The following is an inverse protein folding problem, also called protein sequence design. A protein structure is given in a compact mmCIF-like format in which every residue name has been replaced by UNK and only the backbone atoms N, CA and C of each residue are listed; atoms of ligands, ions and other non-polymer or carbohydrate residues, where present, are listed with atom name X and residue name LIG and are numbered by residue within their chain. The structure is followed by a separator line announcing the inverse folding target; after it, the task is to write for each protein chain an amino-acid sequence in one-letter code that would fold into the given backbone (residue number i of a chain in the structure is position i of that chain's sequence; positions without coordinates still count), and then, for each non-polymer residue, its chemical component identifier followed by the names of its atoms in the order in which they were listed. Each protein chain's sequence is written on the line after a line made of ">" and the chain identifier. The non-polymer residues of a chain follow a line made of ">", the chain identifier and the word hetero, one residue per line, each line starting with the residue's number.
data_IF_917255218123
#
_entry.id   IF_917255218123
#
_cell.length_a   1.000
_cell.length_b   1.000
_cell.length_c   1.000
_cell.angle_alpha   90.00
_cell.angle_beta   90.00
_cell.angle_gamma   90.00
#
_symmetry.space_group_name_H-M   'P 1'
#
loop_
_entity.id
_entity.type
_entity.pdbx_description
1 polymer ?
#
# COMPACT_ATOMS: atom_id res chain seq x y z
N UNK A 1 7.04 -11.75 -10.79
CA UNK A 1 7.28 -11.42 -12.11
C UNK A 1 7.16 -12.41 -12.81
N UNK A 2 7.56 -13.60 -12.83
CA UNK A 2 7.36 -14.65 -14.01
C UNK A 2 6.09 -15.07 -14.19
N UNK A 3 4.98 -14.72 -13.36
CA UNK A 3 3.83 -14.81 -13.45
C UNK A 3 3.09 -14.08 -14.53
N UNK A 4 3.90 -12.56 -15.29
CA UNK A 4 3.31 -11.84 -16.20
C UNK A 4 3.90 -12.01 -17.40
N UNK A 5 5.33 -12.56 -17.60
CA UNK A 5 5.80 -12.96 -18.41
C UNK A 5 6.10 -14.11 -19.22
N UNK A 6 5.31 -15.42 -18.41
CA UNK A 6 5.21 -16.41 -18.81
C UNK A 6 3.95 -16.86 -19.07
N UNK A 7 4.08 -18.29 -19.66
CA UNK A 7 2.34 -19.07 -19.92
C UNK A 7 1.79 -19.27 -18.70
N UNK A 8 0.51 -19.05 -18.48
CA UNK A 8 -0.59 -19.17 -17.27
C UNK A 8 -0.68 -20.60 -17.51
N UNK A 9 -0.22 -20.76 -16.20
CA UNK A 9 -0.20 -22.67 -15.67
C UNK A 9 -1.46 -22.98 -14.65
N UNK A 10 -1.68 -24.10 -14.59
CA UNK A 10 -3.02 -24.07 -13.26
C UNK A 10 -2.23 -23.22 -11.92
N UNK A 11 -0.80 -23.56 -11.81
CA UNK A 11 -0.56 -23.51 -10.47
C UNK A 11 -0.84 -21.48 -10.24
N UNK A 12 -0.17 -20.75 -11.39
CA UNK A 12 -0.42 -19.70 -11.58
C UNK A 12 -1.88 -19.00 -11.33
N UNK A 13 -2.65 -19.68 -11.88
CA UNK A 13 -4.14 -19.47 -11.08
C UNK A 13 -4.67 -19.43 -9.75
N UNK A 14 -4.01 -20.55 -9.36
CA UNK A 14 -4.30 -20.88 -7.97
C UNK A 14 -3.68 -20.31 -7.44
N UNK A 15 -2.56 -19.56 -7.28
CA UNK A 15 -2.01 -18.79 -6.29
C UNK A 15 -1.36 -17.53 -6.58
N UNK A 16 -1.62 -17.13 -7.92
CA UNK A 16 -1.43 -16.14 -8.23
C UNK A 16 -2.06 -14.55 -7.25
N UNK A 17 -3.35 -15.28 -7.26
CA UNK A 17 -4.42 -14.03 -6.13
C UNK A 17 -3.87 -14.15 -4.97
N UNK A 18 -3.75 -15.11 -4.19
CA UNK A 18 -2.72 -15.58 -2.41
C UNK A 18 -1.70 -14.33 -2.78
N UNK A 19 -0.84 -14.43 -4.12
CA UNK A 19 0.78 -13.78 -3.51
C UNK A 19 0.73 -12.38 -4.09
N UNK A 20 -0.66 -11.82 -4.87
CA UNK A 20 -0.91 -10.91 -5.15
C UNK A 20 -1.71 -10.25 -4.54
N UNK A 21 -2.71 -10.81 -3.09
CA UNK A 21 -3.21 -10.30 -2.03
C UNK A 21 -1.71 -9.97 -0.89
N UNK A 22 -0.77 -10.92 -0.31
CA UNK A 22 0.25 -11.34 0.39
C UNK A 22 1.14 -9.85 0.21
N UNK A 23 1.52 -9.76 -1.48
CA UNK A 23 2.22 -8.62 -1.63
C UNK A 23 1.53 -7.31 -0.92
N UNK A 24 0.52 -7.25 -1.37
CA UNK A 24 -0.36 -5.83 -1.08
C UNK A 24 -0.21 -5.16 0.28
N UNK A 25 -0.57 -6.48 1.23
CA UNK A 25 -0.76 -6.26 2.41
C UNK A 25 1.06 -6.62 3.09
N UNK A 26 1.71 -7.19 2.89
CA UNK A 26 2.93 -6.81 3.42
C UNK A 26 3.39 -5.71 2.86
N UNK A 27 3.45 -5.02 1.61
CA UNK A 27 3.49 -3.51 1.26
C UNK A 27 3.23 -2.42 1.57
N UNK A 28 2.04 -2.56 2.26
CA UNK A 28 1.15 -1.75 3.20
C UNK A 28 1.43 -1.55 4.37
N UNK A 29 1.83 -2.90 5.01
CA UNK A 29 2.39 -2.98 6.21
C UNK A 29 4.19 -2.70 6.69
N UNK A 30 4.85 -2.82 5.35
CA UNK A 30 6.18 -1.96 5.22
C UNK A 30 6.22 -0.82 5.17
N UNK A 31 4.97 -0.14 4.57
CA UNK A 31 4.85 1.76 4.71
C UNK A 31 4.56 2.20 6.28
N UNK A 32 3.49 1.46 6.62
CA UNK A 32 3.06 1.93 7.92
C UNK A 32 4.86 1.83 9.12
N UNK A 33 5.19 0.35 8.54
CA UNK A 33 5.91 0.65 9.45
C UNK A 33 7.51 1.81 9.35
N UNK A 34 7.05 1.98 7.99
CA UNK A 34 8.43 3.33 7.45
C UNK A 34 7.51 4.63 8.34
N UNK A 35 6.32 5.01 8.11
CA UNK A 35 5.74 5.80 8.66
C UNK A 35 5.67 6.00 10.29
N UNK A 36 5.91 4.78 10.97
CA UNK A 36 5.32 4.58 12.36
C UNK A 36 5.81 3.40 13.11
N UNK A 37 7.39 3.22 13.00
CA UNK A 37 7.96 2.26 13.54
C UNK A 37 7.74 1.61 14.97
N UNK A 38 7.49 2.96 15.78
CA UNK A 38 6.97 2.13 17.01
C UNK A 38 5.76 1.86 16.93
N UNK A 39 5.08 1.23 16.29
CA UNK A 39 3.60 0.71 15.69
C UNK A 39 4.09 -0.41 15.58
N UNK A 40 5.33 -0.95 14.55
CA UNK A 40 5.72 -2.03 14.40
C UNK A 40 6.49 -3.12 15.44
N UNK A 41 7.27 -2.53 15.92
CA UNK A 41 8.25 -2.76 17.49
C UNK A 41 7.62 -3.09 18.45
N UNK A 42 6.44 -2.11 18.59
CA UNK A 42 5.56 -2.70 19.75
C UNK A 42 4.78 -4.07 19.41
N UNK A 43 4.23 -4.20 18.25
CA UNK A 43 3.46 -5.68 18.03
C UNK A 43 4.56 -6.77 17.54
N UNK A 44 5.93 -6.27 17.18
CA UNK A 44 7.05 -7.74 17.28
C UNK A 44 7.22 -7.89 19.20
N UNK A 45 7.57 -6.79 19.43
CA UNK A 45 7.17 -7.01 21.24
C UNK A 45 6.57 -7.86 22.11
N UNK A 46 5.12 -7.65 21.53
CA UNK A 46 3.82 -8.08 21.88
C UNK A 46 4.10 -9.77 21.43
N UNK A 47 4.28 -9.87 19.86
CA UNK A 47 4.34 -11.14 19.68
C UNK A 47 5.49 -11.89 20.02
N UNK A 48 6.21 -11.43 20.44
CA UNK A 48 7.54 -12.30 21.23
C UNK A 48 7.32 -12.89 23.04
N UNK A 49 6.20 -11.83 23.39
CA UNK A 49 6.10 -12.84 24.50
C UNK A 49 5.77 -13.73 25.45
N UNK A 50 5.88 -14.53 25.61
CA UNK A 50 5.84 -16.29 26.02
C UNK A 50 4.04 -16.22 26.03
N UNK A 51 3.12 -15.41 25.93
CA UNK A 51 2.12 -15.52 26.85
C UNK A 51 0.97 -15.72 25.38
N UNK A 52 1.73 -15.08 24.38
CA UNK A 52 1.07 -14.83 22.96
C UNK A 52 1.04 -16.24 22.39
N UNK A 53 0.04 -16.27 22.19
CA UNK A 53 -0.38 -17.44 21.54
C UNK A 53 -0.65 -17.69 19.95
N UNK A 54 0.00 -18.47 19.05
CA UNK A 54 0.13 -18.36 18.06
C UNK A 54 -1.64 -19.31 17.25
N UNK A 55 -2.20 -18.22 16.39
CA UNK A 55 -3.45 -19.04 16.16
C UNK A 55 -4.66 -18.31 16.44
N UNK A 56 -4.60 -17.71 18.13
CA UNK A 56 -6.20 -17.21 18.64
C UNK A 56 -5.91 -15.90 17.69
N UNK A 57 -7.20 -15.43 17.29
CA UNK A 57 -7.64 -14.02 16.96
C UNK A 57 -6.86 -12.92 18.04
N UNK A 58 -5.81 -12.75 18.03
CA UNK A 58 -5.44 -11.44 18.67
C UNK A 58 -5.58 -9.87 18.29
N UNK A 59 -6.17 -9.21 19.30
CA UNK A 59 -6.30 -7.93 18.57
C UNK A 59 -4.60 -7.11 18.29
N UNK A 60 -4.04 -7.72 18.41
CA UNK A 60 -2.20 -7.22 18.65
C UNK A 60 -1.55 -7.68 17.51
N UNK A 61 -2.34 -7.44 16.22
CA UNK A 61 -1.68 -7.90 15.17
C UNK A 61 -2.16 -6.62 13.82
N UNK A 62 -1.15 -6.76 13.33
CA UNK A 62 -1.30 -5.67 12.13
C UNK A 62 -2.72 -6.11 11.09
N UNK A 63 -3.35 -5.26 11.35
CA UNK A 63 -4.45 -5.17 10.60
C UNK A 63 -5.04 -4.25 9.12
N UNK A 64 -5.30 -4.70 8.05
CA UNK A 64 -6.06 -4.23 7.25
C UNK A 64 -7.37 -2.89 7.38
N UNK A 65 -8.19 -3.05 7.86
CA UNK A 65 -8.75 -2.19 8.64
C UNK A 65 -8.58 -1.60 9.95
N UNK A 66 -8.15 -0.48 10.41
CA UNK A 66 -7.37 0.23 11.21
C UNK A 66 -6.10 0.74 11.24
N UNK A 67 -4.56 0.16 10.35
CA UNK A 67 -3.60 0.40 9.74
C UNK A 67 -3.16 1.12 8.62
N UNK A 68 -4.19 0.27 7.85
CA UNK A 68 -4.35 0.53 6.44
C UNK A 68 -5.60 1.07 6.09
N UNK A 69 -6.40 1.15 6.35
CA UNK A 69 -8.01 1.41 5.99
C UNK A 69 -8.02 2.37 7.70
N UNK A 70 -8.59 3.71 7.93
CA UNK A 70 -9.49 4.08 8.85
C UNK A 70 -10.48 3.44 9.38
N UNK A 71 -10.62 3.38 10.25
CA UNK A 71 -12.36 3.30 10.85
C UNK A 71 -13.24 4.17 11.17
N UNK A 72 -12.28 5.72 10.98
CA UNK A 72 -12.83 6.97 10.78
C UNK A 72 -14.20 7.22 10.48
N UNK A 73 -15.31 8.02 11.08
CA UNK A 73 -16.58 8.89 10.24
C UNK A 73 -15.96 9.89 9.48
N UNK A 74 -16.37 10.01 8.23
CA UNK A 74 -16.18 11.04 7.66
C UNK A 74 -15.98 12.61 8.37
N UNK A 75 -14.61 13.13 8.05
CA UNK A 75 -15.71 14.23 8.67
C UNK A 75 -15.51 15.65 8.13
N UNK A 76 -16.37 16.18 9.08
CA UNK A 76 -17.09 17.45 8.19
C UNK A 76 -15.91 18.47 7.90
N UNK A 77 -14.99 18.64 8.93
CA UNK A 77 -13.51 19.48 9.06
C UNK A 77 -12.41 18.75 9.40
N UNK A 78 -11.17 18.80 8.46
CA UNK A 78 -10.45 17.88 8.97
C UNK A 78 -9.90 18.51 10.59
N UNK A 79 -9.31 20.04 10.69
CA UNK A 79 -8.86 20.83 11.45
C UNK A 79 -9.89 21.49 12.13
N UNK A 80 -10.79 20.53 12.89
CA UNK A 80 -12.00 21.03 14.03
C UNK A 80 -10.87 20.98 15.56
N UNK A 81 -11.29 22.00 15.79
CA UNK A 81 -10.26 22.62 17.45
C UNK A 81 -11.28 20.68 18.58
N UNK A 82 -12.24 20.66 18.25
CA UNK A 82 -13.58 20.48 19.31
C UNK A 82 -12.90 18.68 18.89
N UNK A 83 -11.68 17.92 18.27
CA UNK A 83 -11.24 16.89 17.54
C UNK A 83 -9.93 16.48 19.39
N UNK A 84 -10.29 15.71 19.47
CA UNK A 84 -9.58 14.95 20.51
C UNK A 84 -8.04 14.24 19.87
N UNK A 85 -7.09 14.88 19.49
CA UNK A 85 -6.12 14.77 19.36
C UNK A 85 -5.28 13.30 19.28
N UNK A 86 -6.05 12.85 20.34
CA UNK A 86 -5.31 11.65 20.74
C UNK A 86 -5.70 10.45 20.21
N UNK A 87 -6.97 10.67 19.87
CA UNK A 87 -7.86 9.74 18.89
C UNK A 87 -7.76 9.82 17.41
N UNK A 88 -6.96 10.45 17.02
CA UNK A 88 -6.56 11.10 15.50
C UNK A 88 -6.26 9.28 15.30
N UNK A 89 -6.75 8.72 14.13
CA UNK A 89 -6.20 7.82 13.36
C UNK A 89 -5.35 7.70 12.29
N UNK A 90 -4.13 7.09 13.14
CA UNK A 90 -2.42 6.93 12.05
C UNK A 90 -2.54 5.81 11.58
N UNK A 91 -3.83 5.42 10.76
CA UNK A 91 -3.85 4.45 9.07
C UNK A 91 -3.31 5.00 7.80
N UNK A 92 -2.53 4.61 7.41
CA UNK A 92 -1.66 4.81 6.02
C UNK A 92 -2.51 5.96 5.15
N UNK A 93 -3.94 5.46 5.23
CA UNK A 93 -4.89 6.53 4.38
C UNK A 93 -5.70 6.77 5.14
N UNK A 94 -5.50 6.95 6.16
CA UNK A 94 -6.13 7.99 6.97
C UNK A 94 -6.04 9.57 6.75
N UNK A 95 -6.73 10.62 6.64
CA UNK A 95 -7.06 12.29 6.12
C UNK A 95 -5.99 12.94 6.53
N UNK A 96 -5.65 12.93 8.25
CA UNK A 96 -5.07 13.21 8.78
C UNK A 96 -3.22 12.84 7.85
N UNK A 97 -3.07 11.53 8.23
CA UNK A 97 -2.04 11.35 7.51
C UNK A 97 -1.87 11.70 6.44
N UNK A 98 -2.64 11.81 5.54
CA UNK A 98 -2.40 12.23 4.04
C UNK A 98 -1.90 13.32 4.10
N UNK A 99 -2.91 14.38 4.82
CA UNK A 99 -3.31 15.92 4.89
C UNK A 99 -1.61 16.57 5.26
N UNK A 100 -0.67 15.81 6.67
CA UNK A 100 0.16 16.12 7.41
C UNK A 100 1.56 15.49 6.57
N UNK A 101 1.57 14.30 5.93
CA UNK A 101 2.44 13.46 5.60
C UNK A 101 2.46 13.46 4.09
N UNK A 102 1.42 12.51 3.75
CA UNK A 102 1.88 12.37 1.94
C UNK A 102 1.68 13.47 1.03
N UNK A 103 0.65 14.59 1.27
CA UNK A 103 0.46 15.59 0.25
C UNK A 103 1.84 16.63 0.43
N UNK A 104 2.20 16.81 1.35
CA UNK A 104 3.61 17.23 1.32
C UNK A 104 4.49 16.86 0.36
N UNK A 105 4.91 15.47 0.84
CA UNK A 105 5.95 14.72 0.33
C UNK A 105 5.56 14.27 -1.19
N UNK A 106 4.33 14.25 -2.06
CA UNK A 106 3.94 14.43 -3.16
C UNK A 106 4.47 15.63 -3.96
N UNK A 107 3.98 16.74 -3.28
CA UNK A 107 4.82 17.91 -3.99
C UNK A 107 6.44 18.09 -3.91
N UNK A 108 7.04 17.46 -2.70
CA UNK A 108 8.30 18.04 -3.27
C UNK A 108 8.56 16.58 -3.70
N UNK A 109 7.77 15.76 -4.34
CA UNK A 109 8.47 14.51 -4.81
C UNK A 109 8.15 15.45 -6.72
N UNK A 110 6.97 16.25 -7.03
CA UNK A 110 7.19 16.69 -8.00
C UNK A 110 7.88 17.79 -8.37
N UNK A 111 8.55 18.77 -7.44
CA UNK A 111 9.91 19.71 -7.69
C UNK A 111 10.63 18.85 -8.05
N UNK A 112 10.93 17.91 -7.13
CA UNK A 112 12.29 17.31 -7.18
C UNK A 112 12.12 15.92 -8.70
N UNK A 113 11.45 15.96 -9.21
CA UNK A 113 11.19 15.35 -10.77
C UNK A 113 11.55 16.58 -11.72
N UNK A 114 10.72 17.81 -11.10
CA UNK A 114 11.01 18.66 -12.49
C UNK A 114 12.40 19.13 -12.26
N UNK A 115 12.91 19.41 -11.50
CA UNK A 115 14.20 19.81 -11.10
C UNK A 115 15.53 19.13 -12.03
N UNK A 116 15.02 17.98 -11.88
CA UNK A 116 16.48 16.43 -12.15
C UNK A 116 16.20 16.25 -13.68
N UNK A 117 15.10 16.52 -14.53
CA UNK A 117 14.48 16.41 -15.45
C UNK A 117 14.16 15.27 -15.62
N UNK A 118 13.63 14.26 -15.06
CA UNK A 118 13.58 13.05 -14.79
C UNK A 118 12.11 12.93 -15.89
N UNK A 119 12.44 11.87 -16.36
CA UNK A 119 11.52 11.49 -17.26
C UNK A 119 10.25 10.07 -17.09
N UNK A 120 9.53 9.42 -17.05
CA UNK A 120 9.10 8.10 -16.45
C UNK A 120 8.10 7.83 -15.33
N UNK A 121 7.92 9.13 -14.96
CA UNK A 121 6.76 9.42 -13.70
C UNK A 121 5.75 9.74 -13.99
N UNK A 122 4.73 9.86 -15.70
CA UNK A 122 3.90 10.30 -15.97
C UNK A 122 2.69 10.46 -15.30
N UNK A 123 2.62 9.03 -14.68
CA UNK A 123 1.66 8.60 -14.13
C UNK A 123 1.37 9.58 -12.90
N UNK A 124 2.75 9.73 -11.96
CA UNK A 124 2.56 10.54 -10.88
C UNK A 124 2.75 12.29 -11.04
N UNK A 125 3.18 12.44 -12.02
CA UNK A 125 3.70 13.71 -12.78
C UNK A 125 1.92 14.48 -13.15
N UNK A 126 0.81 13.84 -13.51
CA UNK A 126 -0.03 13.95 -14.01
C UNK A 126 -1.39 13.99 -12.42
N UNK A 127 -0.87 13.67 -11.80
CA UNK A 127 -1.63 14.10 -10.12
C UNK A 127 -1.75 15.22 -9.31
N UNK A 128 -2.70 15.36 -8.94
CA UNK A 128 -2.69 16.47 -7.94
C UNK A 128 -2.58 15.78 -6.70
N UNK A 129 -1.67 16.27 -5.75
CA UNK A 129 -1.30 15.85 -4.41
C UNK A 129 -2.59 15.83 -3.10
N UNK A 130 -3.63 16.50 -3.56
CA UNK A 130 -4.87 16.30 -3.11
C UNK A 130 -5.91 14.92 -3.44
N UNK A 131 -5.44 13.99 -4.45
CA UNK A 131 -5.88 13.25 -5.32
C UNK A 131 -5.12 12.01 -5.04
N UNK A 132 -4.14 12.19 -4.60
CA UNK A 132 -2.98 10.37 -4.63
C UNK A 132 -3.08 10.05 -3.84
N UNK A 133 -3.47 10.14 -2.40
CA UNK A 133 -4.36 9.36 -1.63
C UNK A 133 -5.57 8.62 -1.45
N UNK A 134 -6.59 9.64 -2.00
CA UNK A 134 -7.78 9.45 -2.33
C UNK A 134 -7.53 7.96 -3.53
N UNK A 135 -6.82 8.64 -4.91
CA UNK A 135 -6.72 7.02 -5.78
C UNK A 135 -6.01 6.07 -5.45
N UNK A 136 -4.83 6.09 -4.37
CA UNK A 136 -4.67 4.80 -3.68
C UNK A 136 -5.00 3.80 -2.89
N UNK A 137 -6.41 4.71 -2.24
CA UNK A 137 -7.11 4.20 -1.57
C UNK A 137 -8.34 3.61 -2.19
N UNK A 138 -8.41 4.24 -3.44
CA UNK A 138 -9.43 4.07 -4.56
C UNK A 138 -9.00 2.44 -5.12
N UNK A 139 -7.79 2.25 -4.88
CA UNK A 139 -7.55 1.09 -5.88
C UNK A 139 -7.24 -0.44 -5.31
N UNK A 140 -6.56 0.38 -4.01
CA UNK A 140 -5.93 -0.25 -2.81
C UNK A 140 -7.69 -1.27 -1.99
N UNK A 141 -8.56 -0.82 -1.90
CA UNK A 141 -9.53 -1.25 -1.37
C UNK A 141 -10.37 -2.10 -2.56
N UNK A 142 -10.75 -1.93 -3.41
CA UNK A 142 -11.16 -2.77 -4.71
C UNK A 142 -10.33 -4.01 -4.52
N UNK A 143 -9.12 -3.88 -4.99
CA UNK A 143 -7.95 -4.73 -5.44
C UNK A 143 -8.15 -6.05 -4.06
N UNK A 144 -7.83 -5.56 -2.82
CA UNK A 144 -7.86 -6.23 -1.60
C UNK A 144 -9.52 -6.87 -1.36
N UNK A 145 -10.34 -6.18 -1.89
CA UNK A 145 -11.48 -7.42 -2.24
C UNK A 145 -11.79 -8.42 -3.11
N UNK A 146 -11.26 -8.07 -3.80
CA UNK A 146 -11.37 -8.68 -4.95
C UNK A 146 -10.04 -10.02 -5.09
N UNK A 147 -8.92 -9.91 -4.48
CA UNK A 147 -7.76 -10.60 -4.47
C UNK A 147 -8.19 -11.64 -3.25
N UNK A 148 -8.81 -11.08 -1.88
CA UNK A 148 -9.39 -11.72 -1.05
C UNK A 148 -10.48 -12.91 -1.29
N UNK A 149 -11.17 -12.73 -2.47
CA UNK A 149 -11.87 -14.05 -3.15
C UNK A 149 -11.30 -14.77 -3.69
N UNK A 150 -10.12 -14.56 -4.13
CA UNK A 150 -9.02 -15.51 -4.28
C UNK A 150 -8.87 -16.58 -3.62
N UNK A 151 -8.43 -16.09 -2.30
CA UNK A 151 -8.30 -16.66 -0.95
C UNK A 151 -9.32 -17.72 -0.46
N UNK A 152 -10.18 -17.38 -0.47
CA UNK A 152 -11.18 -17.88 0.65
C UNK A 152 -12.48 -18.74 -0.21
N UNK A 153 -12.60 -19.46 0.38
CA UNK A 153 -13.62 -20.77 -0.59
C UNK A 153 -14.67 -20.80 -1.73
N UNK A 154 -14.90 -19.27 -1.73
CA UNK A 154 -15.75 -19.15 -2.76
C UNK A 154 -15.39 -19.10 -4.41
N UNK A 155 -14.05 -20.00 -4.75
CA UNK A 155 -13.39 -20.68 -5.88
C UNK A 155 -13.91 -22.13 -6.13
N UNK A 156 -14.46 -22.73 -5.18
CA UNK A 156 -15.21 -23.96 -5.84
C UNK A 156 -16.37 -24.04 -6.44
N UNK A 157 -16.25 -23.04 -7.35
CA UNK A 157 -16.82 -22.86 -8.59
C UNK A 157 -16.40 -22.55 -9.53
N UNK A 158 -16.08 -23.02 -10.59
CA UNK A 158 -15.12 -22.62 -12.06
C UNK A 158 -15.48 -21.52 -11.97
N UNK A 159 -16.94 -20.74 -12.35
CA UNK A 159 -17.22 -19.69 -13.13
C UNK A 159 -16.98 -18.40 -11.81
N UNK A 160 -16.33 -18.77 -11.22
CA UNK A 160 -16.02 -17.53 -10.49
C UNK A 160 -14.22 -17.46 -10.47
N UNK A 161 -13.44 -18.32 -10.92
CA UNK A 161 -12.19 -18.31 -11.08
C UNK A 161 -11.60 -17.44 -11.57
N UNK A 162 -10.67 -16.56 -11.34
CA UNK A 162 -10.40 -15.19 -12.15
C UNK A 162 -9.35 -15.83 -13.90
N UNK A 163 -9.87 -15.05 -14.36
CA UNK A 163 -9.45 -15.45 -15.84
C UNK A 163 -8.16 -15.27 -15.78
N UNK A 164 -7.16 -14.86 -16.49
CA UNK A 164 -5.36 -14.68 -16.60
C UNK A 164 -5.49 -13.34 -16.57
N UNK A 165 -6.28 -12.57 -17.76
CA UNK A 165 -6.43 -10.93 -17.53
C UNK A 165 -6.69 -10.80 -16.50
N UNK A 166 -7.91 -10.65 -15.86
CA UNK A 166 -8.01 -10.30 -14.98
C UNK A 166 -6.95 -10.84 -13.60
N UNK A 167 -6.42 -11.41 -13.72
CA UNK A 167 -5.50 -11.55 -12.54
C UNK A 167 -4.15 -10.82 -12.92
N UNK A 168 -3.94 -10.82 -13.89
CA UNK A 168 -2.58 -10.20 -14.36
C UNK A 168 -2.94 -8.49 -14.16
N UNK A 169 -3.67 -8.26 -14.66
CA UNK A 169 -4.28 -6.59 -14.20
C UNK A 169 -4.25 -6.46 -12.90
N UNK A 170 -4.99 -7.20 -12.28
CA UNK A 170 -4.68 -6.87 -10.94
C UNK A 170 -3.18 -7.25 -10.02
N UNK A 171 -2.19 -7.93 -10.53
CA UNK A 171 -1.06 -8.19 -9.99
C UNK A 171 -0.40 -6.27 -10.73
N UNK A 172 -0.54 -6.02 -11.94
CA UNK A 172 0.38 -4.53 -12.18
C UNK A 172 -0.61 -3.68 -11.82
N UNK A 173 -1.41 -3.79 -11.40
CA UNK A 173 -2.51 -2.37 -10.38
C UNK A 173 -1.80 -2.39 -9.06
N UNK A 174 -1.48 -3.71 -8.13
CA UNK A 174 -0.85 -3.72 -7.02
C UNK A 174 0.67 -3.33 -7.09
N UNK A 175 1.39 -3.65 -8.14
CA UNK A 175 2.60 -3.65 -8.69
C UNK A 175 2.71 -1.52 -8.66
N UNK A 176 1.66 -0.79 -9.31
CA UNK A 176 1.77 0.20 -9.96
C UNK A 176 1.17 1.01 -8.60
N UNK A 177 0.58 0.49 -7.72
CA UNK A 177 0.38 1.08 -6.22
C UNK A 177 0.99 1.16 -5.08
N UNK A 178 1.47 0.07 -5.22
CA UNK A 178 3.07 -0.11 -4.31
C UNK A 178 3.65 0.72 -4.53
N UNK A 179 4.42 0.67 -5.80
CA UNK A 179 5.64 1.67 -6.68
C UNK A 179 5.33 3.10 -6.43
N UNK A 180 4.58 3.63 -6.49
CA UNK A 180 4.28 5.10 -6.36
C UNK A 180 4.44 5.48 -5.10
N UNK A 181 3.55 4.73 -4.10
CA UNK A 181 3.01 4.62 -2.75
C UNK A 181 4.61 4.97 -1.71
N UNK A 182 5.31 3.67 -2.55
CA UNK A 182 6.71 3.24 -1.98
C UNK A 182 7.91 4.83 -2.70
N UNK A 183 7.74 5.40 -3.65
CA UNK A 183 8.78 6.16 -4.19
C UNK A 183 8.51 7.85 -3.18
N UNK A 184 6.96 7.85 -3.40
CA UNK A 184 6.77 9.26 -2.56
C UNK A 184 7.27 9.24 -1.40
N UNK A 185 7.00 7.96 -0.64
CA UNK A 185 7.06 7.91 0.95
C UNK A 185 8.34 7.78 1.21
N UNK A 186 9.91 8.52 0.28
CA UNK A 186 11.10 8.68 0.50
C UNK A 186 11.34 10.49 0.83
N UNK A 187 10.06 10.80 0.41
CA UNK A 187 9.98 12.75 0.40
C UNK A 187 9.01 12.88 1.74
N UNK A 188 8.72 12.02 2.64
CA UNK A 188 8.31 11.84 3.91
C UNK A 188 9.44 12.23 4.53
N UNK A 189 9.81 13.37 5.22
CA UNK A 189 11.44 13.76 6.21
C UNK A 189 10.85 12.93 7.44
N UNK A 190 10.12 12.05 7.74
CA UNK A 190 9.94 11.25 9.38
C UNK A 190 9.91 10.04 8.55
N UNK A 191 10.01 9.60 8.11
CA UNK A 191 9.79 8.36 7.58
C UNK A 191 11.56 8.10 7.31
N UNK A 192 11.57 6.73 7.64
CA UNK A 192 12.15 5.92 7.72
C UNK A 192 13.03 5.72 6.61
N UNK A 193 14.23 5.76 5.97
CA UNK A 193 14.61 6.11 4.68
C UNK A 193 15.75 4.81 4.52
N UNK A 194 15.69 3.73 3.54
CA UNK A 194 16.63 2.84 3.24
C UNK A 194 17.88 3.63 1.72
N UNK A 195 17.36 4.64 1.22
CA UNK A 195 17.44 5.03 -0.22
C UNK A 195 17.62 6.04 -0.01
N UNK A 196 18.14 7.33 -0.56
CA UNK A 196 18.57 8.65 -1.12
C UNK A 196 17.99 8.92 -2.47
N UNK A 197 17.05 10.27 -2.36
CA UNK A 197 16.05 10.68 -3.85
C UNK A 197 16.41 9.65 -4.81
N UNK A 198 17.44 10.02 -5.32
CA UNK A 198 18.20 9.50 -6.60
C UNK A 198 17.82 7.84 -6.33
N UNK A 199 18.75 7.45 -5.56
CA UNK A 199 18.27 6.09 -5.66
C UNK A 199 17.25 5.27 -5.55
N UNK A 200 15.96 5.87 -4.99
CA UNK A 200 14.31 5.44 -4.49
C UNK A 200 13.90 5.77 -6.64
N UNK A 201 14.54 7.09 -7.24
CA UNK A 201 13.59 7.13 -8.53
C UNK A 201 14.44 6.40 -9.45
N UNK A 202 15.83 6.05 -9.21
CA UNK A 202 16.33 4.59 -10.06
C UNK A 202 15.61 3.29 -9.71
N UNK A 203 15.34 2.75 -8.64
CA UNK A 203 14.42 1.94 -8.41
C UNK A 203 13.53 1.83 -8.52
N UNK A 204 12.52 2.84 -8.31
CA UNK A 204 11.17 3.02 -9.34
C UNK A 204 11.07 2.72 -10.33
N UNK A 205 12.05 3.49 -11.23
CA UNK A 205 12.18 2.91 -12.62
C UNK A 205 12.15 1.21 -13.16
N UNK A 206 13.44 1.34 -12.27
CA UNK A 206 13.84 -0.41 -12.81
C UNK A 206 12.45 -0.99 -12.35
N UNK A 207 11.96 -0.90 -10.92
CA UNK A 207 10.79 -2.05 -10.88
C UNK A 207 9.68 -1.22 -11.98
N UNK A 208 9.38 -0.53 -12.38
CA UNK A 208 8.08 -0.43 -13.37
C UNK A 208 8.56 -1.19 -14.58
N UNK A 209 9.64 -1.09 -14.93
CA UNK A 209 10.25 -1.65 -16.60
C UNK A 209 10.20 -2.83 -16.03
N UNK A 210 9.73 -3.96 -14.88
CA UNK A 210 9.34 -4.81 -15.05
C UNK A 210 8.50 -5.66 -15.38
N UNK A 211 7.52 -4.70 -15.19
CA UNK A 211 5.96 -5.24 -15.60
C UNK A 211 4.86 -4.50 -16.16
N UNK A 212 5.15 -3.14 -17.00
CA UNK A 212 5.17 -2.22 -17.76
C UNK A 212 4.57 -3.54 -19.46
#
# INVERSE_FOLDING_TARGET
>A
MAYLNNSFDEEAQSFGAFCARALLENACAALVGRLDSFRMLYLAEFQAQGAYEYGKPTKSGFKWTGDVFSEDKPLATLWNSDHDSSKVSRALFSPHVDAVLWQPAFNEALDYLADECLSGFEEISTMEAVSFISAAKGRCGPLYSKLSKGVHWDFFVASVMMDEGTLKDAIRDCLTVVSNLAFISHFIPTCYRSLDRAQAATEYLAFRETFQ
#
